data_IF_234924726970
#
_entry.id   IF_234924726970
#
_cell.length_a   1.000
_cell.length_b   1.000
_cell.length_c   1.000
_cell.angle_alpha   90.00
_cell.angle_beta   90.00
_cell.angle_gamma   90.00
#
_symmetry.space_group_name_H-M   'P 1'
#
loop_
_entity.id
_entity.type
_entity.pdbx_description
1 polymer ?
#
# COMPACT_ATOMS: atom_id res chain seq x y z
N UNK A 1 -2.76 -0.24 16.55
CA UNK A 1 -3.17 -0.61 18.10
C UNK A 1 -4.75 -1.33 17.61
N UNK A 2 -5.63 -0.25 17.59
CA UNK A 2 -7.40 -1.00 17.60
C UNK A 2 -7.53 -2.41 17.23
N UNK A 3 -7.01 -1.79 15.84
CA UNK A 3 -6.96 -3.29 14.54
C UNK A 3 -6.92 -4.77 15.62
N UNK A 4 -5.68 -4.90 16.37
CA UNK A 4 -5.40 -5.89 17.02
C UNK A 4 -5.92 -6.69 17.84
N UNK A 5 -6.78 -5.61 18.89
CA UNK A 5 -7.48 -6.28 19.81
C UNK A 5 -9.47 -6.61 19.01
N UNK A 6 -9.30 -5.94 17.80
CA UNK A 6 -11.21 -6.23 17.80
C UNK A 6 -10.94 -7.26 16.81
N UNK A 7 -10.24 -7.64 15.40
CA UNK A 7 -9.88 -8.69 14.62
C UNK A 7 -10.09 -10.00 15.19
N UNK A 8 -9.51 -10.49 16.53
CA UNK A 8 -9.07 -11.66 17.28
C UNK A 8 -10.66 -12.41 17.66
N UNK A 9 -10.57 -13.73 16.84
CA UNK A 9 -12.42 -14.43 17.14
C UNK A 9 -13.46 -13.66 16.34
N UNK A 10 -13.31 -12.96 14.78
CA UNK A 10 -14.26 -12.86 14.19
C UNK A 10 -13.81 -13.67 13.37
N UNK A 11 -14.82 -13.97 13.02
CA UNK A 11 -15.45 -15.02 10.91
C UNK A 11 -14.83 -14.13 10.21
N UNK A 12 -14.23 -14.89 9.05
CA UNK A 12 -14.10 -14.38 7.74
C UNK A 12 -14.93 -12.87 7.50
N UNK A 13 -16.44 -13.67 7.58
CA UNK A 13 -17.33 -12.47 7.06
C UNK A 13 -17.80 -11.74 7.92
N UNK A 14 -17.12 -11.58 9.50
CA UNK A 14 -17.08 -10.87 10.28
C UNK A 14 -15.83 -9.77 10.30
N UNK A 15 -15.12 -10.29 9.49
CA UNK A 15 -13.87 -9.25 9.28
C UNK A 15 -14.08 -8.35 8.21
N UNK A 16 -14.65 -8.90 6.86
CA UNK A 16 -14.83 -8.53 5.91
C UNK A 16 -15.85 -7.21 5.82
N UNK A 17 -17.24 -7.67 6.92
CA UNK A 17 -18.10 -6.95 7.35
C UNK A 17 -17.19 -5.48 8.12
N UNK A 18 -16.57 -6.03 8.81
CA UNK A 18 -16.05 -4.55 9.60
C UNK A 18 -15.19 -3.74 9.06
N UNK A 19 -14.22 -4.36 7.52
CA UNK A 19 -13.42 -3.08 6.77
C UNK A 19 -14.43 -2.62 6.09
N UNK A 20 -15.48 -3.11 5.55
CA UNK A 20 -16.80 -2.47 4.63
C UNK A 20 -17.50 -1.08 5.68
N UNK A 21 -17.25 -0.57 6.89
CA UNK A 21 -17.64 0.27 7.37
C UNK A 21 -16.98 1.75 7.26
N UNK A 22 -17.96 2.73 6.97
CA UNK A 22 -17.16 4.00 6.07
C UNK A 22 -16.10 4.62 6.55
N UNK A 23 -15.66 4.62 8.03
CA UNK A 23 -14.59 5.25 8.63
C UNK A 23 -13.72 4.16 8.57
N UNK A 24 -13.73 2.90 8.79
CA UNK A 24 -12.53 1.86 8.86
C UNK A 24 -12.03 1.66 7.01
N UNK A 25 -12.85 1.59 5.85
CA UNK A 25 -12.44 1.94 4.55
C UNK A 25 -11.34 3.08 4.54
N UNK A 26 -12.13 4.24 5.02
CA UNK A 26 -11.55 5.43 4.60
C UNK A 26 -10.01 5.55 5.41
N UNK A 27 -9.97 4.94 6.82
CA UNK A 27 -8.41 5.22 7.20
C UNK A 27 -7.55 3.98 6.60
N UNK A 28 -8.54 2.83 6.16
CA UNK A 28 -7.27 1.88 5.41
C UNK A 28 -6.76 2.00 4.39
N UNK A 29 -7.67 3.44 3.33
CA UNK A 29 -7.24 3.70 1.94
C UNK A 29 -5.94 4.92 2.29
N UNK A 30 -6.86 5.51 3.43
CA UNK A 30 -5.32 6.72 4.04
C UNK A 30 -3.50 6.04 4.05
N UNK A 31 -4.17 4.76 4.73
CA UNK A 31 -3.00 4.08 5.45
C UNK A 31 -2.31 3.65 4.35
N UNK A 32 -3.12 2.76 2.62
CA UNK A 32 -2.55 2.33 2.14
C UNK A 32 -1.52 3.08 1.12
N UNK A 33 -2.38 4.52 0.97
CA UNK A 33 -1.31 5.73 0.23
C UNK A 33 -0.20 6.28 1.00
N UNK A 34 -0.52 6.18 2.52
CA UNK A 34 0.65 6.25 3.47
C UNK A 34 2.36 5.60 2.85
N UNK A 35 1.78 4.30 3.43
CA UNK A 35 2.80 2.98 2.85
C UNK A 35 3.19 2.70 1.20
N UNK A 36 2.46 3.28 0.83
CA UNK A 36 2.89 3.15 -0.68
C UNK A 36 3.57 4.40 -1.11
N UNK A 37 3.41 5.33 -0.43
CA UNK A 37 3.92 6.40 -1.06
C UNK A 37 5.40 6.67 0.11
N UNK A 38 5.21 6.30 1.20
CA UNK A 38 6.46 5.63 1.86
C UNK A 38 7.45 4.97 1.48
N UNK A 39 6.81 3.63 1.36
CA UNK A 39 7.81 2.69 -0.01
C UNK A 39 8.43 3.18 -1.04
N UNK A 40 7.83 4.36 -1.89
CA UNK A 40 8.12 4.74 -3.24
C UNK A 40 9.22 5.27 -3.15
N UNK A 41 9.27 6.39 -1.31
CA UNK A 41 10.04 7.01 -1.63
C UNK A 41 11.74 6.48 -0.59
N UNK A 42 11.45 5.56 -0.10
CA UNK A 42 12.28 5.02 0.58
C UNK A 42 13.31 3.90 -0.55
N UNK A 43 12.55 3.43 -1.33
CA UNK A 43 13.35 2.72 -2.55
C UNK A 43 13.72 3.63 -3.56
N UNK A 44 13.35 5.27 -3.88
CA UNK A 44 13.62 6.10 -4.94
C UNK A 44 14.96 6.35 -4.12
N UNK A 45 15.31 6.34 -2.46
CA UNK A 45 16.64 6.33 -2.42
C UNK A 45 17.63 6.14 -2.34
N UNK A 46 17.17 4.34 -2.42
CA UNK A 46 18.20 3.06 -2.79
C UNK A 46 18.66 2.99 -3.74
N UNK A 47 17.90 3.65 -5.01
CA UNK A 47 17.98 3.64 -6.35
C UNK A 47 19.16 4.41 -7.02
N UNK A 48 18.64 6.03 -6.23
CA UNK A 48 19.68 6.68 -6.26
C UNK A 48 21.06 6.95 -5.52
N UNK A 49 21.40 5.87 -4.89
CA UNK A 49 22.07 5.61 -3.87
C UNK A 49 23.54 4.50 -4.56
N UNK A 50 22.61 4.03 -5.59
CA UNK A 50 23.29 2.18 -5.86
C UNK A 50 23.34 2.06 -7.27
N UNK A 51 22.50 3.11 -8.14
CA UNK A 51 22.33 2.98 -9.35
C UNK A 51 23.01 4.33 -10.03
N UNK A 52 24.27 4.31 -10.85
CA UNK A 52 24.65 5.34 -11.35
C UNK A 52 24.40 5.89 -13.02
N UNK A 53 24.63 4.55 -13.59
CA UNK A 53 24.60 4.41 -14.83
C UNK A 53 22.96 5.08 -15.26
N UNK A 54 22.90 6.38 -16.25
CA UNK A 54 21.80 7.25 -16.17
C UNK A 54 20.76 6.22 -17.28
N UNK A 55 20.88 5.16 -18.02
CA UNK A 55 19.54 4.31 -18.49
C UNK A 55 19.07 3.60 -17.13
N UNK A 56 19.89 3.18 -16.70
CA UNK A 56 19.46 1.88 -15.88
C UNK A 56 18.54 2.68 -14.27
N UNK A 57 19.31 3.98 -14.09
CA UNK A 57 18.90 4.56 -13.16
C UNK A 57 17.89 5.52 -13.48
N UNK A 58 16.91 5.78 -14.65
CA UNK A 58 16.22 6.41 -15.26
C UNK A 58 15.09 4.84 -15.29
N UNK A 59 15.35 3.78 -15.74
CA UNK A 59 14.10 2.87 -15.63
C UNK A 59 14.23 2.09 -14.23
N UNK A 60 15.13 2.04 -13.14
CA UNK A 60 15.08 1.71 -12.20
C UNK A 60 13.58 2.58 -11.34
N UNK A 61 13.98 3.70 -11.59
CA UNK A 61 12.96 4.82 -10.90
C UNK A 61 11.74 4.77 -11.83
N UNK A 62 11.39 4.23 -12.74
CA UNK A 62 10.41 3.73 -13.40
C UNK A 62 9.69 2.63 -13.20
N UNK A 63 9.83 1.69 -13.13
CA UNK A 63 9.49 0.07 -12.49
C UNK A 63 9.34 0.68 -10.81
N UNK A 64 9.77 0.97 -10.45
CA UNK A 64 9.27 1.73 -8.63
C UNK A 64 8.27 2.70 -8.67
N UNK A 65 8.03 3.56 -9.48
CA UNK A 65 6.70 4.31 -10.34
C UNK A 65 5.81 2.80 -10.09
N UNK A 66 5.94 2.28 -11.33
CA UNK A 66 4.79 0.95 -11.47
C UNK A 66 4.55 0.47 -10.69
N UNK A 67 5.69 -0.09 -9.64
CA UNK A 67 5.40 -0.93 -8.70
C UNK A 67 4.38 -0.32 -7.53
N UNK A 68 4.73 0.78 -7.06
CA UNK A 68 3.58 1.61 -6.49
C UNK A 68 2.43 1.42 -6.92
N UNK A 69 2.12 2.16 -8.12
CA UNK A 69 0.83 2.23 -9.17
C UNK A 69 -0.04 0.89 -8.58
N UNK A 70 0.74 -0.30 -8.81
CA UNK A 70 0.00 -1.62 -8.99
C UNK A 70 -0.10 -1.74 -7.82
N UNK A 71 0.90 -1.91 -6.60
CA UNK A 71 0.00 -1.76 -4.94
C UNK A 71 -1.24 -1.22 -4.53
N UNK A 72 -1.07 0.31 -4.92
CA UNK A 72 -1.83 1.31 -4.96
C UNK A 72 -3.19 0.56 -5.69
N UNK A 73 -3.11 0.13 -6.34
CA UNK A 73 -4.83 -0.05 -7.27
C UNK A 73 -5.33 -1.26 -7.07
N UNK A 74 -4.41 -2.06 -6.76
CA UNK A 74 -4.44 -3.65 -6.24
C UNK A 74 -5.65 -3.68 -4.52
N UNK A 75 -4.93 -2.76 -3.81
CA UNK A 75 -5.33 -3.22 -2.23
C UNK A 75 -6.44 -1.80 -2.14
N UNK A 76 -6.75 -0.76 -3.08
CA UNK A 76 -7.67 -0.02 -3.07
C UNK A 76 -9.06 -0.84 -3.53
N UNK A 77 -8.51 -1.71 -4.82
CA UNK A 77 -9.74 -2.64 -5.31
C UNK A 77 -10.09 -3.26 -4.67
N UNK A 78 -9.00 -4.05 -3.31
CA UNK A 78 -9.66 -5.01 -2.94
C UNK A 78 -10.03 -4.44 -1.36
N UNK A 79 -9.94 -3.57 -1.18
CA UNK A 79 -11.11 -2.83 0.17
C UNK A 79 -12.19 -2.42 -0.46
N UNK A 80 -12.37 -2.00 -1.43
CA UNK A 80 -13.82 -1.51 -2.29
C UNK A 80 -14.50 -2.88 -2.28
N UNK A 81 -13.96 -3.98 -2.68
CA UNK A 81 -15.03 -5.05 -3.40
C UNK A 81 -14.68 -6.53 -2.17
N UNK A 82 -14.25 -5.86 -0.93
CA UNK A 82 -14.47 -6.87 0.12
C UNK A 82 -15.81 -7.33 0.13
#
# INVERSE_FOLDING_TARGET
MYLIFTIPGMSYDGVTSFFQKPLILFLSLLLTFNFAFHMKLGMQMIIEDYIHENKNLKLALLLNNIFVSIVIIGCTYSLLTL
#
